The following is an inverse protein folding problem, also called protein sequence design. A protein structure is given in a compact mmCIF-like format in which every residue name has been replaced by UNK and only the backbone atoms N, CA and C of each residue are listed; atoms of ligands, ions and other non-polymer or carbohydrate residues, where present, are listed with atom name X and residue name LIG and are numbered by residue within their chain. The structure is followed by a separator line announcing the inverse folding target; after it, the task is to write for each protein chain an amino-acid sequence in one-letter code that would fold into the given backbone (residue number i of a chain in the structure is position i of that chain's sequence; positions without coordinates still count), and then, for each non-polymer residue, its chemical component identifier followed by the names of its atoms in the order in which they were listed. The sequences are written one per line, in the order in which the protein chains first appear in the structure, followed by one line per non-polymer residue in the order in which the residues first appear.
data_IF_965264651602
#
_entry.id   IF_965264651602
#
_cell.length_a   1.000
_cell.length_b   1.000
_cell.length_c   1.000
_cell.angle_alpha   90.00
_cell.angle_beta   90.00
_cell.angle_gamma   90.00
#
_symmetry.space_group_name_H-M   'P 1'
#
loop_
_entity.id
_entity.type
_entity.pdbx_description
1 polymer ?
#
# COMPACT_ATOMS: atom_id res chain seq x y z
N UNK A 1 4.69 18.03 9.48
CA UNK A 1 3.94 17.08 10.06
C UNK A 1 3.98 15.50 9.14
N UNK A 2 4.17 14.57 9.84
CA UNK A 2 4.79 13.26 9.22
C UNK A 2 3.64 12.40 8.53
N UNK A 3 4.32 12.14 7.57
CA UNK A 3 2.62 11.39 6.72
C UNK A 3 2.09 12.32 6.07
N UNK A 4 2.83 13.57 5.43
CA UNK A 4 1.92 14.10 4.26
C UNK A 4 1.76 13.44 3.48
N UNK A 5 3.06 13.11 2.77
CA UNK A 5 3.23 12.33 0.89
C UNK A 5 2.39 11.05 0.99
N UNK A 6 1.72 9.98 2.29
CA UNK A 6 1.16 8.99 2.20
C UNK A 6 -0.29 9.22 2.24
N UNK A 7 -0.52 10.53 2.68
CA UNK A 7 -2.04 10.96 2.36
C UNK A 7 -2.26 11.62 0.94
N UNK A 8 -1.25 11.85 0.28
CA UNK A 8 -1.35 12.58 -0.74
C UNK A 8 -1.85 11.18 -1.89
N UNK A 9 -0.99 10.29 -1.96
CA UNK A 9 -1.20 8.43 -2.59
C UNK A 9 -3.15 8.56 -2.19
N UNK A 10 -3.26 8.92 -0.66
CA UNK A 10 -5.00 8.40 -0.67
C UNK A 10 -5.68 9.42 -1.27
N UNK A 11 -5.09 10.91 -1.28
CA UNK A 11 -5.71 11.67 -2.47
C UNK A 11 -6.59 11.86 -3.51
N UNK A 12 -5.15 11.49 -4.45
CA UNK A 12 -4.68 11.04 -5.99
C UNK A 12 -6.06 9.79 -6.25
N UNK A 13 -5.83 8.75 -5.56
CA UNK A 13 -7.18 7.86 -5.67
C UNK A 13 -8.60 7.99 -5.32
N UNK A 14 -8.58 8.52 -4.40
CA UNK A 14 -9.99 9.43 -3.82
C UNK A 14 -10.28 10.71 -4.55
N UNK A 15 -9.95 11.37 -5.88
CA UNK A 15 -10.28 12.11 -6.54
C UNK A 15 -10.12 11.69 -7.67
N UNK A 16 -9.73 10.83 -7.95
CA UNK A 16 -10.45 9.76 -9.44
C UNK A 16 -11.72 9.28 -9.51
N UNK A 17 -12.40 9.08 -10.18
CA UNK A 17 -13.56 8.30 -10.94
C UNK A 17 -13.40 7.05 -10.70
N UNK A 18 -14.65 6.19 -10.14
CA UNK A 18 -14.46 4.94 -9.25
C UNK A 18 -14.86 4.49 -10.77
N UNK A 19 -13.65 3.34 -10.31
CA UNK A 19 -12.87 2.10 -11.38
C UNK A 19 -12.32 3.05 -12.25
N UNK A 20 -11.79 4.26 -12.14
CA UNK A 20 -10.90 4.68 -13.42
C UNK A 20 -8.97 4.50 -12.72
N UNK A 21 -8.58 3.54 -13.31
CA UNK A 21 -7.27 3.70 -12.92
C UNK A 21 -6.43 4.53 -13.59
N UNK A 22 -5.57 5.36 -12.31
CA UNK A 22 -4.56 6.19 -12.12
C UNK A 22 -3.34 5.36 -12.85
N UNK A 23 -2.33 6.18 -13.33
CA UNK A 23 -0.68 5.45 -13.09
C UNK A 23 -0.20 5.14 -12.17
N UNK A 24 -0.08 4.39 -11.87
CA UNK A 24 0.90 3.73 -10.26
C UNK A 24 2.04 4.76 -10.38
N UNK A 25 2.13 5.69 -8.55
CA UNK A 25 2.71 6.44 -8.36
C UNK A 25 3.79 5.84 -7.92
N UNK A 26 5.13 5.08 -8.42
CA UNK A 26 5.92 4.76 -8.07
C UNK A 26 7.00 5.21 -6.90
N UNK A 27 7.19 6.92 -7.10
CA UNK A 27 8.24 7.56 -6.73
C UNK A 27 7.59 8.01 -5.52
N UNK A 28 6.40 8.61 -5.65
CA UNK A 28 5.34 8.96 -4.10
C UNK A 28 5.74 7.65 -3.39
N UNK A 29 5.43 6.37 -3.81
CA UNK A 29 5.04 5.34 -2.98
C UNK A 29 6.47 4.70 -2.38
N UNK A 30 7.54 5.05 -3.12
CA UNK A 30 8.81 4.78 -2.71
C UNK A 30 9.35 6.04 -1.41
N UNK A 31 8.97 7.00 -1.69
CA UNK A 31 9.16 8.22 -1.07
C UNK A 31 8.65 7.88 0.73
N UNK A 32 7.53 7.58 0.89
CA UNK A 32 6.60 6.82 1.94
C UNK A 32 7.47 5.86 2.34
N UNK A 33 7.70 4.80 1.40
CA UNK A 33 8.34 3.77 2.21
C UNK A 33 9.96 4.05 3.11
N UNK A 34 10.61 5.25 2.30
CA UNK A 34 11.45 5.80 2.82
C UNK A 34 11.90 6.26 4.21
N UNK A 35 10.51 7.50 3.73
CA UNK A 35 10.09 7.93 4.90
C UNK A 35 9.62 6.60 6.50
N UNK A 36 8.87 6.00 6.32
CA UNK A 36 8.78 4.14 7.37
C UNK A 36 9.93 4.15 7.34
N UNK A 37 11.25 3.54 6.64
CA UNK A 37 12.57 3.37 7.41
C UNK A 37 13.28 4.43 8.08
N UNK A 38 12.74 5.76 7.90
CA UNK A 38 13.81 6.86 8.71
C UNK A 38 13.25 6.54 9.58
N UNK A 39 11.72 6.87 10.11
CA UNK A 39 11.08 6.27 11.38
C UNK A 39 11.09 5.37 12.10
N UNK A 40 11.58 4.34 11.56
CA UNK A 40 12.23 3.04 12.11
C UNK A 40 13.34 3.03 12.69
N UNK A 41 14.60 3.47 11.90
CA UNK A 41 16.15 4.20 12.20
C UNK A 41 15.94 5.26 13.44
N UNK A 42 15.20 5.63 13.66
CA UNK A 42 14.81 6.83 14.33
C UNK A 42 14.17 6.62 15.99
N UNK A 43 13.07 5.61 15.57
CA UNK A 43 12.45 4.89 16.86
C UNK A 43 13.08 4.20 17.37
N UNK A 44 14.32 3.11 16.90
CA UNK A 44 15.31 2.26 17.20
C UNK A 44 16.22 2.68 17.88
N UNK A 45 16.83 4.20 17.67
CA UNK A 45 17.68 4.92 18.48
C UNK A 45 16.92 5.56 19.34
N UNK A 46 15.97 5.66 19.86
CA UNK A 46 15.38 6.59 20.89
C UNK A 46 15.09 5.40 22.17
N UNK A 47 14.70 3.95 21.00
CA UNK A 47 14.42 2.86 22.46
C UNK A 47 15.76 2.70 23.00
N UNK A 48 16.80 2.26 22.13
CA UNK A 48 18.19 2.26 22.60
C UNK A 48 18.88 2.91 23.47
N UNK A 49 18.44 4.54 23.05
CA UNK A 49 19.15 5.50 24.47
C UNK A 49 18.46 5.60 25.55
N UNK A 50 17.20 5.03 25.96
CA UNK A 50 16.31 5.14 27.05
C UNK A 50 16.70 3.64 27.61
N UNK A 51 17.05 2.59 27.02
CA UNK A 51 17.46 1.45 27.66
C UNK A 51 18.56 1.81 28.20
N UNK A 52 19.64 1.82 27.12
CA UNK A 52 21.01 2.88 28.09
C UNK A 52 21.13 3.53 28.92
N UNK A 53 19.84 4.86 29.67
CA UNK A 53 19.70 5.19 30.40
C UNK A 53 19.13 4.29 31.18
N UNK A 54 18.98 2.90 31.38
CA UNK A 54 18.11 2.19 32.50
C UNK A 54 16.70 2.57 32.67
N UNK A 55 16.07 3.13 31.91
CA UNK A 55 14.85 3.33 31.89
C UNK A 55 13.91 2.46 31.21
N UNK A 56 12.90 2.40 31.61
CA UNK A 56 11.24 1.35 31.08
C UNK A 56 10.85 1.85 29.87
N UNK A 57 10.91 1.61 28.97
CA UNK A 57 10.73 1.70 27.66
C UNK A 57 8.84 2.34 27.35
N UNK A 58 8.29 1.16 28.38
CA UNK A 58 7.27 1.00 28.46
C UNK A 58 6.35 2.74 29.68
N UNK A 59 7.13 2.85 30.71
CA UNK A 59 6.79 3.52 31.67
C UNK A 59 7.21 4.83 32.23
N UNK A 60 8.75 4.66 31.30
CA UNK A 60 9.40 5.86 31.63
C UNK A 60 9.33 7.47 31.29
N UNK A 61 7.53 7.70 30.56
CA UNK A 61 7.33 9.17 30.32
C UNK A 61 7.94 10.36 29.93
N UNK A 62 9.01 9.42 29.23
CA UNK A 62 10.41 10.67 29.29
C UNK A 62 9.72 11.82 27.79
N UNK A 63 10.73 12.67 27.52
CA UNK A 63 10.52 13.90 26.41
C UNK A 63 10.98 11.95 25.04
N UNK A 64 12.02 11.05 25.07
CA UNK A 64 12.63 10.25 24.47
C UNK A 64 11.72 9.05 24.15
N UNK A 65 10.53 8.78 25.18
CA UNK A 65 8.76 7.97 24.73
C UNK A 65 8.53 8.54 23.95
N UNK A 66 7.96 9.97 24.73
CA UNK A 66 7.20 10.28 23.70
C UNK A 66 7.23 10.57 22.41
N UNK A 67 8.66 10.77 21.63
CA UNK A 67 9.36 11.17 20.47
C UNK A 67 9.42 9.55 19.77
N UNK A 68 9.48 8.41 20.46
CA UNK A 68 9.64 7.40 20.13
C UNK A 68 7.78 7.03 19.64
N UNK A 69 6.82 7.18 20.67
CA UNK A 69 5.89 7.22 19.99
C UNK A 69 5.31 7.76 18.58
N UNK A 70 5.70 9.14 18.56
CA UNK A 70 5.57 10.28 17.55
C UNK A 70 5.83 9.23 15.92
N UNK A 71 7.00 8.47 16.22
CA UNK A 71 7.43 7.85 15.40
C UNK A 71 6.77 6.31 15.25
N UNK A 72 6.37 6.04 15.78
CA UNK A 72 5.29 4.88 15.94
C UNK A 72 3.89 4.83 15.14
N UNK A 73 3.52 6.00 15.55
CA UNK A 73 2.11 6.27 15.43
C UNK A 73 2.59 6.60 13.53
N UNK A 74 3.34 7.70 13.31
CA UNK A 74 3.55 7.90 11.77
C UNK A 74 3.76 6.94 11.19
N UNK A 75 4.92 5.54 11.35
CA UNK A 75 4.98 4.19 10.56
C UNK A 75 3.23 3.78 10.81
N UNK A 76 2.58 3.67 11.71
CA UNK A 76 1.37 2.93 11.57
C UNK A 76 0.52 3.89 10.66
N UNK A 77 0.29 5.37 10.86
CA UNK A 77 -0.33 5.81 9.60
C UNK A 77 0.08 5.81 8.23
N UNK A 78 1.58 5.69 8.21
CA UNK A 78 1.81 5.46 6.39
C UNK A 78 1.50 3.66 5.88
N UNK A 79 1.84 3.28 6.89
CA UNK A 79 1.24 1.45 6.21
C UNK A 79 -0.20 1.89 5.81
N UNK A 80 -0.99 2.30 7.01
CA UNK A 80 -2.18 2.03 6.59
C UNK A 80 -2.83 3.21 5.62
N UNK A 81 -2.17 3.94 4.71
CA UNK A 81 -2.43 4.64 3.51
C UNK A 81 -1.57 3.99 2.26
N UNK A 82 -0.77 3.78 2.50
CA UNK A 82 0.15 2.39 1.69
C UNK A 82 -0.79 1.27 1.38
N UNK A 83 -1.37 0.73 2.52
CA UNK A 83 -2.08 -0.58 2.15
C UNK A 83 -3.44 -0.05 1.71
N UNK A 84 -4.29 0.88 2.17
CA UNK A 84 -5.63 1.11 1.51
C UNK A 84 -5.63 1.57 -0.05
N UNK A 85 -4.07 2.33 -0.56
CA UNK A 85 -3.68 2.40 -1.91
C UNK A 85 -3.63 1.39 -3.02
N UNK A 86 -2.84 0.45 -2.26
CA UNK A 86 -2.42 -0.96 -3.17
C UNK A 86 -4.06 -1.85 -3.27
N UNK A 87 -4.59 -1.75 -2.33
CA UNK A 87 -6.09 -2.51 -1.74
C UNK A 87 -7.05 -2.22 -2.69
N UNK A 88 -7.46 -0.19 -3.15
CA UNK A 88 -8.08 0.12 -3.90
C UNK A 88 -7.47 -0.04 -5.44
N UNK A 89 -6.57 -0.06 -5.33
CA UNK A 89 -6.05 -0.65 -6.99
C UNK A 89 -6.50 -2.26 -7.54
N UNK A 90 -5.64 -2.97 -6.84
CA UNK A 90 -6.32 -4.41 -6.60
C UNK A 90 -7.80 -5.07 -6.93
N UNK A 91 -8.92 -3.91 -6.14
CA UNK A 91 -10.15 -3.92 -6.50
C UNK A 91 -10.32 -3.46 -7.72
N UNK A 92 -10.10 -2.26 -8.28
CA UNK A 92 -10.33 -1.55 -9.50
C UNK A 92 -9.81 -2.88 -10.98
N UNK A 93 -8.50 -3.66 -10.39
CA UNK A 93 -7.78 -4.15 -11.40
C UNK A 93 -8.72 -5.89 -11.26
N UNK A 94 -9.24 -6.19 -10.15
CA UNK A 94 -10.32 -7.31 -10.57
C UNK A 94 -11.53 -6.80 -11.24
N UNK A 95 -12.27 -5.72 -10.61
CA UNK A 95 -13.45 -5.20 -11.63
C UNK A 95 -13.41 -5.24 -12.99
N UNK A 96 -11.83 -4.95 -13.70
CA UNK A 96 -11.61 -4.51 -14.62
C UNK A 96 -11.31 -6.69 -15.76
N UNK A 97 -11.04 -7.00 -14.94
CA UNK A 97 -10.89 -8.69 -15.32
C UNK A 97 -12.55 -8.93 -15.70
N UNK A 98 -13.56 -8.44 -14.70
CA UNK A 98 -14.96 -8.99 -15.31
C UNK A 98 -15.38 -7.87 -16.20
N UNK A 99 -14.81 -6.42 -16.50
CA UNK A 99 -15.24 -5.62 -17.70
C UNK A 99 -14.95 -5.81 -19.19
N UNK A 100 -13.57 -5.95 -19.08
CA UNK A 100 -12.72 -5.94 -20.69
C UNK A 100 -12.51 -7.67 -20.86
N UNK A 101 -11.91 -8.77 -19.75
CA UNK A 101 -11.98 -9.42 -19.64
C UNK A 101 -10.74 -10.07 -19.01
N UNK A 102 -9.84 -11.40 -20.27
CA UNK A 102 -8.98 -11.64 -19.65
C UNK A 102 -7.92 -10.74 -20.63
N UNK A 103 -8.01 -10.12 -21.44
CA UNK A 103 -6.87 -9.38 -22.32
C UNK A 103 -6.74 -8.11 -21.58
N UNK A 104 -5.54 -7.38 -21.30
CA UNK A 104 -5.87 -5.84 -20.69
C UNK A 104 -5.18 -5.06 -22.39
N UNK A 105 -6.20 -4.17 -22.48
CA UNK A 105 -5.34 -3.23 -23.21
C UNK A 105 -4.51 -2.37 -22.92
N UNK A 106 -3.72 -1.76 -24.13
CA UNK A 106 -2.25 -1.18 -23.80
C UNK A 106 -2.23 -0.13 -23.18
N UNK A 107 -3.21 0.83 -23.13
CA UNK A 107 -3.64 1.83 -22.37
C UNK A 107 -3.97 1.80 -20.49
N UNK A 108 -4.37 0.57 -20.26
CA UNK A 108 -4.07 0.26 -19.07
C UNK A 108 -2.61 -0.50 -18.66
N UNK A 109 -2.41 -1.49 -19.19
CA UNK A 109 -1.18 -1.84 -19.03
C UNK A 109 -0.29 -0.78 -18.69
N UNK A 110 0.21 0.29 -19.45
CA UNK A 110 1.14 1.66 -19.22
C UNK A 110 1.05 1.90 -17.56
N UNK A 111 -0.63 1.65 -16.86
CA UNK A 111 -0.51 2.71 -15.83
C UNK A 111 -0.33 1.33 -14.78
N UNK A 112 0.14 0.28 -14.92
CA UNK A 112 -0.04 -0.79 -14.20
C UNK A 112 1.67 -1.38 -13.81
N UNK A 113 1.94 -1.18 -12.15
CA UNK A 113 3.07 -2.00 -11.82
C UNK A 113 3.05 -2.92 -12.10
N UNK A 114 4.43 -4.09 -12.61
CA UNK A 114 5.11 -4.92 -12.81
C UNK A 114 4.40 -6.19 -11.56
N UNK A 115 4.39 -5.51 -10.42
CA UNK A 115 3.62 -6.66 -9.70
C UNK A 115 1.95 -6.50 -9.63
N UNK A 116 1.38 -5.08 -10.24
CA UNK A 116 0.05 -5.61 -10.09
C UNK A 116 -0.48 -6.43 -11.92
N UNK A 117 0.50 -6.33 -12.53
CA UNK A 117 0.59 -7.15 -14.05
C UNK A 117 0.83 -8.65 -13.21
N UNK A 118 1.59 -9.13 -12.63
CA UNK A 118 1.58 -10.03 -12.01
C UNK A 118 0.69 -10.87 -11.19
N UNK A 119 0.13 -9.98 -10.33
CA UNK A 119 -0.93 -10.03 -9.40
C UNK A 119 -2.65 -10.40 -10.51
N UNK A 120 -2.70 -9.82 -11.55
CA UNK A 120 -3.65 -9.92 -12.57
C UNK A 120 -3.66 -11.31 -13.25
N UNK A 121 -2.56 -11.41 -13.60
CA UNK A 121 -2.16 -13.00 -14.68
C UNK A 121 -2.43 -14.48 -13.65
N UNK A 122 -1.90 -14.20 -11.99
CA UNK A 122 -2.04 -15.11 -10.94
C UNK A 122 -3.93 -15.15 -10.89
N UNK A 123 -4.56 -13.85 -10.87
CA UNK A 123 -5.82 -13.89 -10.66
C UNK A 123 -6.85 -14.63 -11.81
N UNK A 124 -6.41 -14.00 -13.06
CA UNK A 124 -6.97 -14.75 -14.43
C UNK A 124 -6.63 -15.82 -14.47
N UNK A 125 -5.41 -16.36 -13.97
CA UNK A 125 -5.23 -17.94 -14.43
C UNK A 125 -6.54 -18.53 -13.08
N UNK A 126 -6.63 -18.22 -11.86
CA UNK A 126 -7.12 -18.96 -11.12
C UNK A 126 -8.79 -18.95 -11.14
N UNK A 127 -9.18 -17.60 -11.95
CA UNK A 127 -10.39 -18.19 -12.38
C UNK A 127 -11.06 -18.84 -13.45
N UNK A 128 -9.88 -18.90 -14.77
CA UNK A 128 -9.75 -19.95 -15.18
C UNK A 128 -9.67 -21.00 -14.74
N UNK A 129 -9.30 -21.76 -14.03
CA UNK A 129 -9.33 -23.04 -13.39
C UNK A 129 -10.65 -23.11 -12.82
N UNK A 130 -11.14 -22.27 -12.09
CA UNK A 130 -12.61 -22.23 -11.57
C UNK A 130 -13.96 -22.48 -12.71
N UNK A 131 -13.72 -21.62 -13.62
CA UNK A 131 -14.79 -21.67 -15.19
C UNK A 131 -14.59 -23.22 -15.52
N UNK A 132 -13.16 -23.26 -15.73
CA UNK A 132 -13.42 -25.02 -16.39
C UNK A 132 -13.63 -26.34 -15.17
N UNK A 133 -13.36 -26.03 -13.58
CA UNK A 133 -14.39 -27.38 -13.11
C UNK A 133 -16.13 -26.76 -12.86
N UNK A 134 -16.03 -25.59 -12.82
CA UNK A 134 -17.98 -25.48 -12.92
C UNK A 134 -18.15 -25.56 -13.97
N UNK A 135 -17.73 -25.47 -15.34
CA UNK A 135 -18.27 -25.67 -16.72
C UNK A 135 -19.07 -24.75 -17.21
N UNK A 136 -18.89 -23.52 -16.68
CA UNK A 136 -19.33 -22.20 -16.35
C UNK A 136 -18.87 -21.19 -17.28
N UNK A 137 -18.86 -20.31 -18.39
CA UNK A 137 -18.00 -19.33 -18.31
C UNK A 137 -18.88 -18.23 -17.56
N UNK A 138 -18.04 -17.19 -16.41
CA UNK A 138 -18.30 -16.09 -15.60
C UNK A 138 -18.09 -14.83 -16.38
N UNK A 139 -17.68 -14.40 -17.27
CA UNK A 139 -16.69 -13.81 -18.23
C UNK A 139 -18.20 -13.28 -19.26
N UNK A 140 -18.70 -13.65 -19.97
CA UNK A 140 -19.89 -13.90 -20.68
C UNK A 140 -20.99 -13.11 -20.24
#
# INVERSE_FOLDING_TARGET
MYGRKACQLVKEFASGEKGQLTPFNNDLFDQVVAECSQHHGELQSLIRKMQEEGLDVQTARNADHYGALIHLFSIVRNKRCLTAYVYNRAETIRNLLWKIGPVIPKEIEEKLNHWEEEYFKKHSAALKSYMSKVLVDLTV
#
